data_IF_538169510387
#
_entry.id   IF_538169510387
#
_cell.length_a   1.000
_cell.length_b   1.000
_cell.length_c   1.000
_cell.angle_alpha   90.00
_cell.angle_beta   90.00
_cell.angle_gamma   90.00
#
_symmetry.space_group_name_H-M   'P 1'
#
loop_
_entity.id
_entity.type
_entity.pdbx_description
1 polymer ?
#
# COMPACT_ATOMS: atom_id res chain seq x y z
N UNK A 1 8.96 -11.71 1.72
CA UNK A 1 8.06 -11.46 0.67
C UNK A 1 6.44 -11.18 1.27
N UNK A 2 6.27 -10.84 0.26
CA UNK A 2 4.61 -9.77 1.17
C UNK A 2 3.36 -10.34 0.45
N UNK A 3 3.08 -10.94 1.98
CA UNK A 3 1.96 -12.11 1.70
C UNK A 3 0.47 -11.58 1.74
N UNK A 4 -0.44 -11.65 1.01
CA UNK A 4 -1.79 -11.58 1.49
C UNK A 4 -2.49 -11.38 2.72
N UNK A 5 -2.19 -12.44 3.44
CA UNK A 5 -2.86 -12.24 4.83
C UNK A 5 -2.08 -11.30 5.65
N UNK A 6 -1.24 -10.92 5.59
CA UNK A 6 0.12 -9.48 6.43
C UNK A 6 -0.30 -8.20 6.11
N UNK A 7 -0.69 -8.64 4.81
CA UNK A 7 -1.18 -7.00 3.76
C UNK A 7 -2.92 -6.63 4.49
N UNK A 8 -3.87 -7.74 4.77
CA UNK A 8 -5.02 -7.90 5.25
C UNK A 8 -4.64 -7.67 6.84
N UNK A 9 -4.42 -8.18 7.44
CA UNK A 9 -3.83 -8.32 8.92
C UNK A 9 -4.08 -6.56 8.84
N UNK A 10 -2.62 -6.09 8.71
CA UNK A 10 -2.37 -4.53 8.47
C UNK A 10 -3.17 -3.95 8.43
N UNK A 11 -3.47 -3.90 7.14
CA UNK A 11 -4.64 -2.90 6.69
C UNK A 11 -5.96 -2.65 7.55
N UNK A 12 -6.47 -3.81 8.14
CA UNK A 12 -7.73 -4.00 8.63
C UNK A 12 -7.27 -3.96 10.22
N UNK A 13 -6.21 -3.60 10.75
CA UNK A 13 -5.47 -3.52 12.09
C UNK A 13 -6.32 -2.72 12.89
N UNK A 14 -6.89 -2.74 14.37
CA UNK A 14 -8.17 -1.69 14.90
C UNK A 14 -6.97 -1.04 15.34
N UNK A 15 -5.70 -1.12 15.80
CA UNK A 15 -4.28 -0.10 16.56
C UNK A 15 -3.91 0.70 15.63
N UNK A 16 -4.46 0.92 14.64
CA UNK A 16 -3.63 1.86 12.92
C UNK A 16 -4.65 3.17 13.43
N UNK A 17 -4.03 3.95 14.13
CA UNK A 17 -4.54 5.11 14.31
C UNK A 17 -4.55 6.40 13.33
N UNK A 18 -3.69 6.08 11.94
CA UNK A 18 -4.36 6.72 10.50
C UNK A 18 -5.69 6.67 10.24
N UNK A 19 -6.19 5.26 10.93
CA UNK A 19 -7.68 4.88 10.26
C UNK A 19 -8.25 4.55 11.03
N UNK A 20 -8.03 5.67 12.76
CA UNK A 20 -9.59 5.66 13.24
C UNK A 20 -10.31 5.88 13.03
N UNK A 21 -11.78 5.48 13.25
CA UNK A 21 -13.57 6.09 13.01
C UNK A 21 -13.49 5.27 11.03
N UNK A 22 -12.63 4.59 10.68
CA UNK A 22 -13.02 4.35 9.29
C UNK A 22 -13.13 3.11 9.22
N UNK A 23 -14.31 2.20 8.76
CA UNK A 23 -14.77 1.02 8.30
C UNK A 23 -13.59 0.39 7.30
N UNK A 24 -13.80 -0.97 7.45
CA UNK A 24 -12.90 -2.07 6.74
C UNK A 24 -12.41 -1.51 5.11
N UNK A 25 -13.72 -1.42 4.98
CA UNK A 25 -13.78 -0.89 2.67
C UNK A 25 -13.06 0.24 2.78
N UNK A 26 -13.26 1.26 4.01
CA UNK A 26 -12.82 2.64 3.59
C UNK A 26 -11.26 2.56 4.08
N UNK A 27 -10.51 1.84 5.04
CA UNK A 27 -9.59 1.92 5.32
C UNK A 27 -8.41 0.47 3.78
N UNK A 28 -9.01 0.13 3.02
CA UNK A 28 -8.65 -0.48 1.80
C UNK A 28 -8.86 0.39 1.12
N UNK A 29 -9.67 0.87 0.73
CA UNK A 29 -9.87 1.84 -0.09
C UNK A 29 -8.44 2.90 -0.29
N UNK A 30 -8.04 3.52 1.00
CA UNK A 30 -7.25 4.85 1.77
C UNK A 30 -5.83 4.23 1.21
N UNK A 31 -5.63 2.88 1.77
CA UNK A 31 -4.69 2.03 1.02
C UNK A 31 -4.33 1.79 -0.43
N UNK A 32 -5.30 1.36 -1.43
CA UNK A 32 -5.57 1.35 -2.36
C UNK A 32 -4.69 2.34 -2.98
N UNK A 33 -5.68 3.93 -2.72
CA UNK A 33 -5.44 5.19 -3.54
C UNK A 33 -4.15 5.39 -2.89
N UNK A 34 -3.44 5.36 -1.99
CA UNK A 34 -2.44 5.22 -1.38
C UNK A 34 -0.88 4.33 -2.05
N UNK A 35 -0.73 3.70 -2.26
CA UNK A 35 -0.58 2.33 -2.94
C UNK A 35 -0.52 2.29 -4.68
N UNK A 36 -2.01 3.09 -4.77
CA UNK A 36 -1.55 2.92 -6.25
C UNK A 36 -0.37 3.41 -7.32
N UNK A 37 0.23 2.32 -7.94
CA UNK A 37 1.43 2.72 -8.61
C UNK A 37 1.66 4.20 -9.09
N UNK A 38 0.57 4.63 -10.32
CA UNK A 38 1.00 6.53 -10.52
C UNK A 38 1.40 7.23 -9.82
N UNK A 39 0.16 6.84 -8.27
CA UNK A 39 0.40 8.14 -7.25
C UNK A 39 1.88 7.88 -6.56
N UNK A 40 2.59 6.61 -6.15
CA UNK A 40 3.85 6.20 -5.78
C UNK A 40 4.65 6.82 -6.83
N UNK A 41 4.53 6.89 -7.85
CA UNK A 41 5.99 7.17 -8.78
C UNK A 41 5.85 8.83 -8.45
N UNK A 42 4.58 9.51 -8.76
CA UNK A 42 4.54 10.81 -8.94
C UNK A 42 5.23 11.63 -7.53
N UNK A 43 4.68 10.58 -6.31
CA UNK A 43 4.66 11.22 -5.18
C UNK A 43 6.34 10.77 -4.59
N UNK A 44 6.85 9.46 -4.23
CA UNK A 44 7.72 9.05 -3.65
C UNK A 44 8.89 8.61 -4.45
N UNK A 45 8.80 8.05 -5.81
CA UNK A 45 10.02 7.46 -6.58
C UNK A 45 10.39 8.58 -7.23
N UNK A 46 10.32 9.58 -7.34
CA UNK A 46 10.99 11.15 -7.27
C UNK A 46 11.96 11.22 -6.59
N UNK A 47 11.84 10.94 -5.51
CA UNK A 47 12.37 11.45 -4.03
C UNK A 47 13.64 10.35 -3.78
N UNK A 48 13.55 8.67 -4.47
CA UNK A 48 14.42 7.80 -4.37
C UNK A 48 15.52 7.74 -4.85
N UNK A 49 16.84 7.59 -4.44
CA UNK A 49 17.73 6.69 -5.53
C UNK A 49 17.34 5.77 -6.66
N UNK A 50 18.47 5.99 -7.60
CA UNK A 50 18.05 5.34 -8.57
C UNK A 50 17.56 3.93 -8.59
N UNK A 51 19.17 3.22 -7.55
CA UNK A 51 19.04 1.84 -7.28
C UNK A 51 18.10 1.29 -6.30
N UNK A 52 17.56 2.01 -5.63
CA UNK A 52 16.18 1.87 -4.66
C UNK A 52 14.79 1.91 -5.50
N UNK A 53 14.55 2.40 -6.78
CA UNK A 53 13.59 2.74 -7.15
C UNK A 53 12.99 1.48 -8.21
N UNK A 54 13.74 0.43 -8.52
CA UNK A 54 13.25 -0.90 -9.45
C UNK A 54 12.91 -1.78 -7.84
N UNK A 55 13.23 -1.80 -7.34
CA UNK A 55 12.70 -2.85 -5.92
C UNK A 55 11.58 -2.18 -5.05
N UNK A 56 11.56 -0.46 -5.33
CA UNK A 56 10.35 -0.26 -4.34
C UNK A 56 9.18 0.07 -5.53
N UNK A 57 8.87 0.02 -6.52
CA UNK A 57 7.88 -0.11 -7.63
C UNK A 57 7.80 -1.54 -7.51
N UNK A 58 8.78 -2.47 -8.25
CA UNK A 58 8.22 -4.32 -7.30
C UNK A 58 7.18 -4.11 -6.89
N UNK A 59 7.42 -3.98 -5.80
CA UNK A 59 6.86 -4.02 -4.20
C UNK A 59 5.43 -3.63 -4.22
N UNK A 60 5.53 -1.78 -4.76
CA UNK A 60 4.04 -1.51 -4.67
C UNK A 60 3.15 -2.51 -5.85
N UNK A 61 3.82 -2.99 -7.21
CA UNK A 61 3.15 -3.11 -7.77
C UNK A 61 2.42 -4.92 -7.41
N UNK A 62 2.97 -5.44 -6.73
CA UNK A 62 2.62 -6.53 -5.80
C UNK A 62 1.66 -6.35 -4.51
N UNK A 63 1.89 -5.34 -3.92
CA UNK A 63 0.96 -4.76 -2.97
C UNK A 63 -0.04 -4.02 -3.63
N UNK A 64 -0.29 -3.20 -4.51
CA UNK A 64 -1.13 -2.92 -5.59
C UNK A 64 -2.16 -4.28 -5.88
N UNK A 65 -1.76 -5.30 -6.10
CA UNK A 65 -2.59 -5.96 -6.61
C UNK A 65 -3.13 -6.65 -5.37
N UNK A 66 -2.39 -7.27 -4.16
CA UNK A 66 -2.84 -8.11 -3.25
C UNK A 66 -4.11 -6.94 -2.52
N UNK A 67 -3.91 -5.16 -2.69
CA UNK A 67 -5.48 -4.92 -1.98
C UNK A 67 -6.18 -4.86 -2.80
N UNK A 68 -6.06 -5.04 -4.53
CA UNK A 68 -7.68 -5.43 -5.25
C UNK A 68 -8.13 -6.92 -4.68
N UNK A 69 -7.47 -7.84 -3.82
CA UNK A 69 -7.84 -8.86 -3.45
C UNK A 69 -8.34 -8.97 -1.91
N UNK A 70 -8.04 -7.88 -1.22
CA UNK A 70 -8.87 -8.00 0.37
C UNK A 70 -10.52 -7.39 0.18
#
# INVERSE_FOLDING_TARGET
EISIQQVREFVLSPYRQSMEGKTPRERIRAEMLFWHPDKFESKFLRLMKADDKAIAMEAVNVLSRILTQI
#
